data_IF_095001810684
#
_entry.id   IF_095001810684
#
_cell.length_a   1.000
_cell.length_b   1.000
_cell.length_c   1.000
_cell.angle_alpha   90.00
_cell.angle_beta   90.00
_cell.angle_gamma   90.00
#
_symmetry.space_group_name_H-M   'P 1'
#
loop_
_entity.id
_entity.type
_entity.pdbx_description
1 polymer ?
#
# COMPACT_ATOMS: atom_id res chain seq x y z
N UNK A 1 -11.09 -13.44 -27.41
CA UNK A 1 -12.05 -12.05 -27.19
C UNK A 1 -12.56 -12.53 -25.58
N UNK A 2 -10.94 -12.18 -24.54
CA UNK A 2 -11.22 -12.71 -23.70
C UNK A 2 -11.19 -11.58 -22.30
N UNK A 3 -12.38 -11.27 -21.75
CA UNK A 3 -12.91 -10.93 -20.67
C UNK A 3 -11.52 -10.33 -20.01
N UNK A 4 -10.70 -8.97 -19.64
CA UNK A 4 -10.07 -8.42 -18.89
C UNK A 4 -11.21 -7.63 -17.84
N UNK A 5 -10.83 -7.59 -16.79
CA UNK A 5 -11.22 -7.13 -15.51
C UNK A 5 -12.23 -5.89 -16.21
N UNK A 6 -13.87 -6.36 -16.06
CA UNK A 6 -14.58 -5.27 -17.01
C UNK A 6 -15.32 -4.56 -16.35
N UNK A 7 -14.55 -3.32 -16.53
CA UNK A 7 -14.78 -1.70 -16.42
C UNK A 7 -15.87 -1.70 -17.44
N UNK A 8 -17.14 -2.03 -16.61
CA UNK A 8 -18.23 -1.72 -17.73
C UNK A 8 -18.87 -0.06 -17.54
N UNK A 9 -17.60 1.24 -18.30
CA UNK A 9 -17.85 1.96 -18.54
C UNK A 9 -19.63 2.57 -18.58
N UNK A 10 -20.65 2.89 -17.89
CA UNK A 10 -22.02 2.19 -17.95
C UNK A 10 -22.05 3.95 -17.67
N UNK A 11 -21.98 5.29 -18.85
CA UNK A 11 -21.92 6.43 -18.69
C UNK A 11 -23.68 7.27 -18.47
N UNK A 12 -24.05 7.27 -17.91
CA UNK A 12 -25.10 8.39 -17.28
C UNK A 12 -26.42 7.75 -17.55
N UNK A 13 -27.38 7.27 -16.60
CA UNK A 13 -28.34 8.29 -16.65
C UNK A 13 -28.95 8.63 -14.87
N UNK A 14 -28.78 9.81 -14.73
CA UNK A 14 -29.17 10.04 -13.27
C UNK A 14 -30.63 9.66 -13.33
N UNK A 15 -30.34 9.18 -12.14
CA UNK A 15 -32.09 8.82 -10.92
C UNK A 15 -31.29 8.36 -9.77
N UNK A 16 -31.50 9.48 -9.26
CA UNK A 16 -31.52 9.81 -7.52
C UNK A 16 -32.15 8.40 -6.78
N UNK A 17 -31.54 7.37 -6.67
CA UNK A 17 -32.25 6.07 -5.50
C UNK A 17 -31.56 6.16 -4.90
N UNK A 18 -31.40 6.23 -3.64
CA UNK A 18 -31.02 5.44 -2.44
C UNK A 18 -31.32 4.01 -2.42
N UNK A 19 -29.99 3.10 -2.81
CA UNK A 19 -29.86 1.99 -2.16
C UNK A 19 -28.35 1.79 -1.40
N UNK A 20 -28.06 2.10 -0.36
CA UNK A 20 -28.07 1.30 0.30
C UNK A 20 -27.88 -0.11 0.44
N UNK A 21 -27.18 -0.33 -0.96
CA UNK A 21 -26.37 -2.24 -0.83
C UNK A 21 -25.55 -1.98 0.47
N UNK A 22 -25.82 -3.33 1.07
CA UNK A 22 -24.95 -3.46 2.56
C UNK A 22 -23.53 -3.90 1.83
N UNK A 23 -22.65 -2.40 1.87
CA UNK A 23 -20.70 -2.58 1.57
C UNK A 23 -21.09 -2.48 2.78
N UNK A 24 -20.39 -4.08 3.53
CA UNK A 24 -19.92 -4.38 5.08
C UNK A 24 -18.79 -3.57 4.98
N UNK A 25 -19.05 -2.25 6.05
CA UNK A 25 -18.04 -1.31 6.49
C UNK A 25 -16.72 -1.35 5.87
N UNK A 26 -16.78 -0.46 4.97
CA UNK A 26 -15.63 -0.40 3.54
C UNK A 26 -14.30 -0.04 4.67
N UNK A 27 -13.45 -0.50 5.39
CA UNK A 27 -11.94 -0.20 6.49
C UNK A 27 -11.34 0.65 5.06
N UNK A 28 -11.31 1.01 4.25
CA UNK A 28 -10.78 1.26 2.64
C UNK A 28 -10.71 3.35 3.02
N UNK A 29 -9.69 4.13 2.59
CA UNK A 29 -9.96 5.17 2.40
C UNK A 29 -10.85 5.64 1.40
N UNK A 30 -10.56 7.09 1.97
CA UNK A 30 -11.65 7.54 0.93
C UNK A 30 -10.99 8.32 -0.41
N UNK A 31 -11.40 8.71 -1.87
CA UNK A 31 -10.41 9.61 -2.83
C UNK A 31 -9.60 10.34 -2.17
N UNK A 32 -10.16 11.43 -0.91
CA UNK A 32 -9.58 12.58 -0.69
C UNK A 32 -8.48 11.92 0.67
N UNK A 33 -8.47 10.95 1.87
CA UNK A 33 -7.30 10.23 2.03
C UNK A 33 -6.44 9.54 1.16
N UNK A 34 -7.01 8.77 0.18
CA UNK A 34 -6.03 8.38 -0.90
C UNK A 34 -5.28 9.16 -1.67
N UNK A 35 -5.33 10.42 -1.79
CA UNK A 35 -4.91 11.44 -2.31
C UNK A 35 -3.78 12.09 -1.35
N UNK A 36 -4.47 12.35 0.00
CA UNK A 36 -3.36 12.73 0.97
C UNK A 36 -2.51 11.96 1.78
N UNK A 37 -3.26 10.70 1.39
CA UNK A 37 -1.68 9.23 1.63
C UNK A 37 -0.41 9.32 0.60
N UNK A 38 -0.93 9.72 -0.84
CA UNK A 38 -0.36 9.65 -2.25
C UNK A 38 1.16 10.82 -1.87
N UNK A 39 0.48 11.92 -1.62
CA UNK A 39 1.15 13.51 -1.54
C UNK A 39 2.19 13.14 -0.46
N UNK A 40 1.60 12.29 0.50
CA UNK A 40 2.72 12.64 1.91
C UNK A 40 3.78 11.29 1.59
N UNK A 41 3.48 10.49 1.01
CA UNK A 41 4.36 9.63 0.61
C UNK A 41 5.14 10.03 -0.27
N UNK A 42 5.19 10.89 -1.34
CA UNK A 42 5.68 11.58 -2.35
C UNK A 42 6.73 13.05 -1.23
N UNK A 43 6.06 13.13 -0.79
CA UNK A 43 6.65 13.96 0.39
C UNK A 43 8.16 13.18 0.85
N UNK A 44 7.94 12.33 2.15
CA UNK A 44 9.04 11.84 2.51
C UNK A 44 10.45 11.41 1.54
N UNK A 45 9.54 10.37 0.26
CA UNK A 45 10.81 10.26 -0.65
C UNK A 45 11.67 11.34 -1.15
N UNK A 46 10.82 12.40 -1.67
CA UNK A 46 11.57 14.05 -2.19
C UNK A 46 12.53 14.22 -0.81
N UNK A 47 12.00 14.35 0.58
CA UNK A 47 13.03 14.73 1.18
C UNK A 47 14.06 13.70 1.77
N UNK A 48 13.65 12.29 1.54
CA UNK A 48 14.60 11.35 1.37
C UNK A 48 16.10 11.85 0.40
N UNK A 49 15.41 11.79 -0.81
CA UNK A 49 16.61 12.61 -1.81
C UNK A 49 17.20 13.55 -1.02
N UNK A 50 16.39 14.78 -0.79
CA UNK A 50 16.82 16.19 -0.47
C UNK A 50 17.87 15.68 1.12
N UNK A 51 17.81 14.67 1.49
CA UNK A 51 18.66 14.04 2.54
C UNK A 51 18.54 15.11 3.87
N UNK A 52 17.11 15.46 3.91
CA UNK A 52 16.07 16.19 5.04
C UNK A 52 16.03 15.40 6.06
N UNK A 53 15.82 14.20 5.79
CA UNK A 53 15.30 13.13 6.81
C UNK A 53 16.98 12.41 7.64
N UNK A 54 17.05 11.90 8.85
CA UNK A 54 18.40 11.47 9.33
C UNK A 54 18.01 10.14 9.44
N UNK A 55 18.77 9.13 8.74
CA UNK A 55 18.95 7.58 8.70
C UNK A 55 19.01 7.49 10.30
N UNK A 56 18.65 6.44 11.20
CA UNK A 56 18.32 6.51 12.72
C UNK A 56 18.26 5.16 12.95
N UNK A 57 18.82 4.66 13.54
CA UNK A 57 19.18 3.17 14.02
C UNK A 57 19.03 2.42 15.41
N UNK A 58 17.79 2.44 15.41
CA UNK A 58 16.69 2.57 17.13
C UNK A 58 17.24 1.38 17.72
N UNK A 59 17.06 1.50 18.95
CA UNK A 59 17.13 -0.15 19.78
C UNK A 59 15.35 -0.39 20.47
N UNK A 60 15.51 -1.66 20.71
CA UNK A 60 14.29 -2.07 21.53
C UNK A 60 13.14 -2.13 20.23
N UNK A 61 11.55 -2.10 21.07
CA UNK A 61 10.77 -2.86 20.02
C UNK A 61 9.98 -1.25 19.92
N UNK A 62 9.38 -1.33 18.24
CA UNK A 62 8.58 0.00 17.94
C UNK A 62 6.98 -0.41 17.65
N UNK A 63 6.20 -0.13 17.50
CA UNK A 63 5.00 -0.42 16.77
C UNK A 63 4.85 1.12 16.06
N UNK A 64 4.60 0.77 14.67
CA UNK A 64 4.10 1.56 13.62
C UNK A 64 3.09 1.93 12.67
N UNK A 65 2.34 2.94 12.69
CA UNK A 65 1.29 2.63 11.60
C UNK A 65 1.43 3.95 10.44
N UNK A 66 0.75 3.44 9.98
CA UNK A 66 0.78 4.43 8.25
C UNK A 66 0.25 3.44 7.02
N UNK A 67 0.72 3.55 5.72
CA UNK A 67 0.11 3.02 4.70
C UNK A 67 1.16 2.35 3.89
N UNK A 68 0.32 1.66 2.55
CA UNK A 68 1.54 1.21 1.68
C UNK A 68 0.20 1.34 0.14
N UNK A 69 1.47 1.78 -1.02
CA UNK A 69 0.57 1.96 -2.25
C UNK A 69 1.42 1.03 -2.96
N UNK A 70 0.50 0.41 -3.98
CA UNK A 70 0.85 -1.07 -4.65
C UNK A 70 0.19 -0.47 -6.42
N UNK A 71 1.26 0.00 -7.14
CA UNK A 71 1.11 0.39 -8.61
C UNK A 71 1.44 -0.87 -9.46
N UNK A 72 1.03 -0.51 -10.82
CA UNK A 72 1.00 -1.36 -11.73
C UNK A 72 0.03 -2.68 -12.04
N UNK A 73 -1.09 -2.79 -10.53
CA UNK A 73 -1.70 -3.63 -10.48
C UNK A 73 -2.37 -4.15 -11.75
N UNK A 74 -2.82 -2.72 -12.20
CA UNK A 74 -3.32 -3.13 -13.78
C UNK A 74 -2.56 -2.65 -15.00
N UNK A 75 -1.79 -3.89 -15.71
CA UNK A 75 -1.22 -3.97 -16.58
C UNK A 75 -1.96 -3.16 -17.91
N UNK A 76 -3.32 -2.99 -18.19
CA UNK A 76 -3.75 -2.03 -19.36
C UNK A 76 -4.00 -0.41 -18.77
N UNK A 77 -3.61 -0.04 -17.68
CA UNK A 77 -3.93 1.05 -17.01
C UNK A 77 -3.01 1.52 -15.75
N UNK A 78 -1.77 2.04 -16.48
CA UNK A 78 -0.57 1.80 -15.30
C UNK A 78 -0.86 3.09 -14.17
N UNK A 79 -1.97 4.40 -13.99
CA UNK A 79 -2.15 4.81 -13.19
C UNK A 79 -3.28 4.21 -12.23
N UNK A 80 -3.95 2.78 -12.29
CA UNK A 80 -4.33 2.38 -11.65
C UNK A 80 -3.52 1.65 -10.13
N UNK A 81 -3.51 2.19 -9.05
CA UNK A 81 -3.18 2.07 -7.68
C UNK A 81 -3.93 1.42 -6.65
N UNK A 82 -3.24 0.44 -5.79
CA UNK A 82 -4.23 -0.34 -4.51
C UNK A 82 -3.43 0.65 -3.53
N UNK A 83 -3.70 0.89 -2.41
CA UNK A 83 -3.90 1.88 -1.42
C UNK A 83 -4.27 1.46 -0.03
N UNK A 84 -3.31 0.77 0.87
CA UNK A 84 -3.79 0.29 1.38
C UNK A 84 -3.51 1.00 3.21
N UNK A 85 -3.76 0.11 4.79
CA UNK A 85 -3.46 0.57 5.68
C UNK A 85 -2.22 -0.32 6.31
N UNK A 86 -1.27 -0.02 6.64
CA UNK A 86 -0.31 -0.86 7.15
C UNK A 86 0.17 -0.45 8.99
N UNK A 87 0.20 -1.71 9.78
CA UNK A 87 0.60 -1.49 10.73
C UNK A 87 2.38 -2.63 10.67
N UNK A 88 3.24 -2.12 11.29
CA UNK A 88 4.45 -3.11 11.48
C UNK A 88 4.45 -3.19 13.03
N UNK A 89 5.36 -3.91 13.14
CA UNK A 89 5.76 -4.48 14.63
C UNK A 89 7.48 -4.70 14.36
N UNK A 90 8.01 -3.91 15.16
CA UNK A 90 9.62 -4.05 14.55
C UNK A 90 10.31 -4.39 15.97
N UNK A 91 11.21 -5.23 16.08
CA UNK A 91 12.41 -5.63 17.21
C UNK A 91 13.71 -5.02 16.71
N UNK A 92 14.30 -4.36 16.71
CA UNK A 92 15.54 -3.74 16.34
C UNK A 92 16.70 -4.55 17.08
N UNK A 93 16.30 -5.09 18.21
CA UNK A 93 17.55 -5.70 18.90
C UNK A 93 17.12 -7.18 18.32
N UNK A 94 16.22 -8.16 18.22
CA UNK A 94 16.16 -9.02 17.12
C UNK A 94 16.21 -9.05 15.96
N UNK A 95 16.18 -7.59 15.29
CA UNK A 95 16.36 -7.39 13.90
C UNK A 95 15.45 -8.17 12.87
N UNK A 96 14.25 -8.28 13.57
CA UNK A 96 13.31 -8.59 13.23
C UNK A 96 11.82 -7.55 12.98
N UNK A 97 10.99 -7.90 12.06
CA UNK A 97 10.18 -6.80 11.22
C UNK A 97 9.02 -8.19 10.74
N UNK A 98 8.14 -7.93 11.46
CA UNK A 98 6.40 -8.10 11.03
C UNK A 98 5.19 -7.09 10.87
N UNK A 99 4.30 -7.07 10.44
CA UNK A 99 3.47 -6.55 10.38
C UNK A 99 1.96 -6.97 9.16
N UNK A 100 1.10 -6.06 9.06
CA UNK A 100 0.27 -6.55 8.27
C UNK A 100 -0.34 -5.16 7.22
N UNK A 101 -1.06 -4.93 6.10
CA UNK A 101 -1.20 -4.81 4.95
C UNK A 101 -3.08 -4.54 5.24
N UNK A 102 -4.06 -3.66 5.08
CA UNK A 102 -5.16 -4.28 5.24
C UNK A 102 -5.69 -3.00 5.02
N UNK A 103 -7.20 -3.26 4.50
CA UNK A 103 -8.20 -1.57 4.43
C UNK A 103 -7.81 -1.62 2.69
N UNK A 104 -7.70 -2.28 2.11
CA UNK A 104 -7.03 -1.85 0.70
C UNK A 104 -8.41 -1.38 -0.44
N UNK A 105 -7.72 -0.14 -1.07
CA UNK A 105 -8.84 0.11 -1.86
C UNK A 105 -8.27 0.19 -3.48
N UNK A 106 -8.87 0.48 -4.50
CA UNK A 106 -8.18 0.57 -5.82
C UNK A 106 -8.63 1.74 -6.04
N UNK A 107 -7.48 2.72 -6.55
CA UNK A 107 -7.83 4.14 -6.77
C UNK A 107 -7.29 4.24 -8.59
N UNK A 108 -7.74 4.87 -9.15
CA UNK A 108 -7.42 5.39 -10.59
C UNK A 108 -6.92 6.81 -10.65
N UNK A 109 -6.46 7.39 -12.33
CA UNK A 109 -6.36 8.70 -12.32
C UNK A 109 -5.18 9.84 -11.81
N UNK A 110 -4.92 10.64 -12.50
CA UNK A 110 -3.99 11.81 -11.55
C UNK A 110 -4.57 12.68 -10.45
N UNK A 111 -5.63 12.32 -9.99
CA UNK A 111 -6.72 13.06 -8.91
C UNK A 111 -7.21 11.63 -8.71
N UNK A 112 -6.59 10.72 -7.61
CA UNK A 112 -6.82 9.89 -7.60
C UNK A 112 -8.66 9.30 -7.00
N UNK A 113 -9.43 8.38 -7.48
CA UNK A 113 -10.64 8.56 -7.90
C UNK A 113 -11.06 6.90 -7.40
N UNK A 114 -11.81 6.81 -6.27
CA UNK A 114 -11.87 5.37 -5.56
C UNK A 114 -12.83 5.03 -6.78
N UNK A 115 -12.39 3.45 -7.50
CA UNK A 115 -12.82 2.81 -8.16
C UNK A 115 -13.64 1.51 -7.39
N UNK A 116 -12.86 1.08 -6.46
CA UNK A 116 -13.42 -0.62 -5.94
C UNK A 116 -13.14 -0.62 -3.95
N UNK A 117 -13.98 -1.42 -3.40
CA UNK A 117 -12.97 -1.57 -1.87
C UNK A 117 -12.19 -3.06 -2.29
N UNK A 118 -11.37 -3.20 -1.38
CA UNK A 118 -10.90 -4.35 -1.62
C UNK A 118 -10.64 -5.37 -0.25
N UNK A 119 -10.71 -6.32 -0.52
CA UNK A 119 -10.94 -7.44 0.89
C UNK A 119 -9.78 -8.58 0.55
N UNK A 120 -9.53 -9.09 1.92
CA UNK A 120 -8.02 -9.60 2.14
C UNK A 120 -7.14 -8.50 2.85
N UNK A 121 -5.94 -9.43 2.91
CA UNK A 121 -4.64 -8.71 4.03
C UNK A 121 -3.49 -9.16 3.12
N UNK A 122 -2.45 -8.51 3.01
CA UNK A 122 -1.12 -8.34 3.00
C UNK A 122 -0.30 -9.04 4.46
N UNK A 123 -0.07 -10.00 4.71
CA UNK A 123 0.96 -10.28 5.68
C UNK A 123 2.68 -9.95 5.34
N UNK A 124 3.20 -9.10 6.40
CA UNK A 124 4.43 -8.67 6.71
C UNK A 124 5.49 -8.93 7.00
N UNK A 125 6.65 -9.40 6.43
CA UNK A 125 7.69 -10.07 7.29
C UNK A 125 9.14 -9.90 6.93
N UNK A 126 10.39 -9.67 7.65
CA UNK A 126 11.20 -8.96 7.02
C UNK A 126 12.07 -9.11 8.34
N UNK A 127 13.44 -8.16 7.80
CA UNK A 127 14.48 -8.11 8.68
C UNK A 127 15.15 -6.48 9.04
N UNK A 128 15.81 -6.06 9.83
CA UNK A 128 16.05 -5.18 10.25
C UNK A 128 17.41 -5.26 10.81
N UNK A 129 18.48 -4.73 9.85
CA UNK A 129 19.60 -4.49 10.35
C UNK A 129 19.70 -2.75 10.25
N UNK A 130 20.42 -2.21 11.48
CA UNK A 130 20.68 -1.07 11.72
C UNK A 130 19.80 -0.02 11.52
N UNK A 131 20.09 0.94 10.55
CA UNK A 131 18.69 1.95 9.87
C UNK A 131 17.98 1.31 9.09
N UNK A 132 18.56 -0.35 8.53
CA UNK A 132 17.61 -0.60 7.27
C UNK A 132 16.70 -1.54 7.37
N UNK A 133 15.42 -2.08 6.79
CA UNK A 133 14.41 -3.30 6.71
C UNK A 133 14.64 -3.23 5.35
N UNK A 134 14.47 -4.90 5.59
CA UNK A 134 13.46 -5.63 4.11
C UNK A 134 13.27 -6.50 4.85
N UNK A 135 11.49 -6.55 3.86
CA UNK A 135 10.77 -7.55 4.00
C UNK A 135 10.08 -7.78 3.25
N UNK A 136 9.09 -8.79 3.12
CA UNK A 136 7.71 -9.56 1.60
C UNK A 136 6.73 -9.19 2.53
N UNK A 137 5.70 -8.95 1.83
CA UNK A 137 4.48 -8.43 2.00
C UNK A 137 4.07 -9.90 0.99
N UNK A 138 3.49 -10.41 1.75
CA UNK A 138 2.53 -11.39 0.85
C UNK A 138 1.01 -11.85 1.41
N UNK A 139 0.22 -12.15 0.52
CA UNK A 139 -1.68 -12.57 0.82
C UNK A 139 -2.39 -12.62 -0.62
N UNK A 140 -3.54 -12.93 -0.06
CA UNK A 140 -4.74 -12.65 -1.31
C UNK A 140 -5.68 -11.79 -1.02
N UNK A 141 -5.63 -10.80 -2.19
CA UNK A 141 -6.73 -9.78 -2.23
C UNK A 141 -7.40 -9.68 -3.19
N UNK A 142 -9.11 -9.24 -3.10
CA UNK A 142 -10.47 -9.43 -4.43
C UNK A 142 -11.05 -7.77 -3.85
N UNK A 143 -10.98 -7.62 -5.08
CA UNK A 143 -12.09 -6.46 -5.28
C UNK A 143 -13.82 -6.90 -5.64
N UNK A 144 -14.41 -8.61 -5.34
CA UNK A 144 -15.43 -9.11 -5.65
C UNK A 144 -15.96 -9.62 -7.04
N UNK A 145 -14.73 -9.17 -7.97
CA UNK A 145 -15.15 -9.82 -8.98
C UNK A 145 -14.64 -10.95 -9.60
N UNK A 146 -13.36 -11.58 -9.12
CA UNK A 146 -12.95 -12.53 -9.29
C UNK A 146 -12.31 -13.14 -7.93
N UNK A 147 -11.85 -14.35 -7.93
CA UNK A 147 -11.37 -15.24 -7.18
C UNK A 147 -10.66 -14.48 -5.66
N UNK A 148 -9.99 -13.66 -6.22
CA UNK A 148 -9.05 -13.28 -5.84
C UNK A 148 -7.35 -13.44 -6.44
N UNK A 149 -6.85 -12.28 -6.03
CA UNK A 149 -4.87 -12.13 -6.86
C UNK A 149 -3.94 -12.71 -5.52
N UNK A 150 -3.24 -13.26 -5.49
CA UNK A 150 -1.88 -13.85 -4.86
C UNK A 150 -1.31 -12.39 -5.00
N UNK A 151 -0.64 -11.99 -4.23
CA UNK A 151 0.07 -11.03 -4.02
C UNK A 151 1.65 -11.25 -3.33
N UNK A 152 2.74 -11.43 -3.81
CA UNK A 152 4.19 -11.46 -3.34
C UNK A 152 5.24 -10.39 -3.87
N UNK A 153 5.23 -9.52 -2.35
CA UNK A 153 5.66 -8.29 -2.60
C UNK A 153 7.33 -7.77 -2.06
N UNK A 154 8.32 -7.64 -2.41
CA UNK A 154 9.56 -7.32 -1.62
C UNK A 154 9.21 -6.09 -1.75
N UNK A 155 10.26 -5.71 -0.53
CA UNK A 155 9.60 -4.12 0.48
C UNK A 155 11.52 -4.32 0.73
N UNK A 156 12.05 -3.01 0.70
CA UNK A 156 13.06 -2.57 1.09
C UNK A 156 12.75 -0.58 1.70
N UNK A 157 13.38 -0.51 2.41
CA UNK A 157 13.40 0.61 3.48
C UNK A 157 14.27 1.07 4.28
N UNK A 158 14.22 2.20 4.96
CA UNK A 158 14.74 2.42 6.41
C UNK A 158 13.93 3.46 7.35
N UNK A 159 14.31 3.51 8.32
CA UNK A 159 14.07 4.42 9.88
C UNK A 159 14.82 5.60 9.59
N UNK A 160 13.70 6.35 9.76
CA UNK A 160 14.33 7.91 9.39
C UNK A 160 13.69 8.91 10.79
N UNK A 161 14.28 9.91 10.96
CA UNK A 161 13.94 11.01 12.02
C UNK A 161 14.16 12.19 11.42
N UNK A 162 12.87 13.16 11.71
CA UNK A 162 12.97 14.21 11.21
C UNK A 162 12.52 15.28 12.37
N UNK A 163 13.17 16.44 12.07
CA UNK A 163 13.13 17.39 13.41
C UNK A 163 12.00 18.59 12.75
N UNK A 164 11.30 18.54 11.21
CA UNK A 164 10.15 19.31 10.95
C UNK A 164 8.90 18.27 10.96
N UNK A 165 9.38 16.80 11.49
CA UNK A 165 8.75 15.80 12.17
C UNK A 165 8.32 15.56 13.25
N UNK A 166 8.93 16.70 14.08
CA UNK A 166 8.94 16.19 15.58
C UNK A 166 9.99 15.06 16.28
N UNK A 167 10.99 14.76 15.35
CA UNK A 167 12.04 13.97 15.39
C UNK A 167 10.88 12.33 15.71
N UNK A 168 9.86 12.37 15.21
CA UNK A 168 8.98 10.99 14.97
C UNK A 168 9.55 10.15 14.45
N UNK A 169 10.00 8.56 14.72
CA UNK A 169 10.80 7.91 13.71
C UNK A 169 9.84 7.21 12.85
N UNK A 170 9.98 7.20 11.75
CA UNK A 170 9.35 6.69 10.28
C UNK A 170 9.94 5.82 9.47
N UNK A 171 9.18 4.91 9.65
CA UNK A 171 10.00 3.75 8.80
C UNK A 171 9.24 4.17 6.64
N UNK A 172 10.25 4.64 6.01
CA UNK A 172 9.89 4.55 4.92
C UNK A 172 10.75 3.69 4.05
N UNK A 173 9.90 3.82 2.08
CA UNK A 173 10.92 2.83 1.49
C UNK A 173 9.72 2.24 0.21
N UNK A 174 9.98 1.31 -0.56
CA UNK A 174 9.81 0.87 -1.85
C UNK A 174 9.34 -0.54 -1.78
N UNK A 175 8.46 -0.61 -2.60
CA UNK A 175 7.70 -2.12 -2.97
C UNK A 175 8.68 -2.00 -4.80
N UNK A 176 10.57 -2.71 -4.37
CA UNK A 176 11.22 -2.94 -5.17
C UNK A 176 10.50 -3.63 -6.65
N UNK A 177 9.88 -4.88 -6.08
CA UNK A 177 9.45 -5.62 -7.49
C UNK A 177 8.13 -6.29 -6.48
N UNK A 178 6.86 -6.68 -7.41
CA UNK A 178 6.05 -7.61 -7.16
C UNK A 178 5.25 -8.59 -7.99
N UNK A 179 5.06 -9.69 -7.47
CA UNK A 179 3.86 -10.27 -8.56
C UNK A 179 2.80 -10.08 -8.00
N UNK A 180 1.67 -10.21 -9.14
CA UNK A 180 0.29 -10.40 -8.67
C UNK A 180 -0.05 -11.78 -9.23
N UNK A 181 -0.89 -12.36 -8.84
CA UNK A 181 -1.21 -14.04 -9.50
C UNK A 181 -2.83 -14.09 -9.40
N UNK A 182 -3.57 -14.03 -10.58
CA UNK A 182 -5.14 -13.89 -10.50
C UNK A 182 -5.12 -15.64 -10.95
N UNK A 183 -6.11 -16.53 -10.61
CA UNK A 183 -6.57 -17.82 -11.01
C UNK A 183 -6.74 -18.25 -12.24
N UNK A 184 -5.86 -18.77 -12.93
CA UNK A 184 -5.85 -19.27 -14.39
C UNK A 184 -5.61 -18.04 -15.42
N UNK A 185 -4.47 -17.38 -14.70
CA UNK A 185 -4.00 -16.11 -15.76
C UNK A 185 -2.46 -16.17 -15.49
N UNK A 186 -1.51 -15.51 -16.05
CA UNK A 186 0.13 -15.17 -16.07
C UNK A 186 0.07 -14.07 -14.99
N UNK A 187 1.01 -14.35 -13.87
CA UNK A 187 1.73 -13.80 -13.60
C UNK A 187 2.10 -12.18 -13.85
N UNK A 188 1.56 -10.89 -13.27
CA UNK A 188 1.98 -9.53 -13.34
C UNK A 188 3.03 -9.42 -12.71
N UNK A 189 4.29 -9.50 -13.16
CA UNK A 189 5.82 -9.16 -12.63
C UNK A 189 6.17 -8.09 -11.70
N UNK A 190 5.54 -7.02 -12.61
CA UNK A 190 6.25 -5.59 -12.69
C UNK A 190 4.86 -4.59 -11.39
N UNK A 191 4.99 -5.64 -10.61
CA UNK A 191 4.47 -4.22 -9.10
C UNK A 191 5.72 -3.71 -8.66
N UNK A 192 5.58 -2.65 -8.18
CA UNK A 192 5.58 -1.64 -8.02
C UNK A 192 5.02 -0.63 -6.68
N UNK A 193 5.92 -0.06 -6.11
CA UNK A 193 4.98 1.10 -5.13
C UNK A 193 5.47 1.60 -3.91
N UNK A 194 5.05 2.51 -2.87
CA UNK A 194 5.72 2.91 -1.60
C UNK A 194 4.88 2.97 -0.40
N UNK A 195 5.73 2.78 0.26
CA UNK A 195 5.05 2.66 2.06
C UNK A 195 6.01 3.65 2.83
N UNK A 196 4.98 4.06 4.18
CA UNK A 196 5.52 4.83 4.78
C UNK A 196 4.84 4.76 6.30
N UNK A 197 5.57 4.52 7.68
CA UNK A 197 4.94 4.26 8.97
C UNK A 197 5.13 5.18 10.01
N UNK A 198 4.78 5.97 11.12
CA UNK A 198 5.13 6.19 11.42
C UNK A 198 5.02 5.60 13.20
N UNK A 199 6.13 5.70 13.84
CA UNK A 199 6.13 5.11 15.48
C UNK A 199 4.42 5.67 16.12
N UNK A 200 4.00 5.06 16.70
CA UNK A 200 2.94 5.26 17.50
C UNK A 200 3.22 5.52 19.14
#
# INVERSE_FOLDING_TARGET
MTFKLALAASAACLALAACNSSNGSSGALTSAEAQNVDVTSNDYLSRLNGQTMTATAPEGQASMSGYMGIDNVNPDDASTTVIGKLAMDVDFGAGKLTGKGTNFGIYSGDVLTKEADVTGSLDVAGTVTGSTMAATATGTMSDGTSPGADFDLKMNGGFYTDANNGNVLTAVGDVVSGTMTEAGSDPNTNLGGAYYATEN
#
